data_IF_510781167151
#
_entry.id   IF_510781167151
#
_cell.length_a   1.000
_cell.length_b   1.000
_cell.length_c   1.000
_cell.angle_alpha   90.00
_cell.angle_beta   90.00
_cell.angle_gamma   90.00
#
_symmetry.space_group_name_H-M   'P 1'
#
loop_
_entity.id
_entity.type
_entity.pdbx_description
1 polymer ?
#
# COMPACT_ATOMS: atom_id res chain seq x y z
N UNK A 1 16.08 19.70 13.11
CA UNK A 1 16.91 18.68 14.04
C UNK A 1 16.34 18.09 15.24
N UNK A 2 15.46 18.42 15.81
CA UNK A 2 14.69 18.23 17.31
C UNK A 2 14.04 16.88 16.84
N UNK A 3 13.80 16.24 16.21
CA UNK A 3 12.19 15.44 16.54
C UNK A 3 12.77 14.01 16.00
N UNK A 4 13.71 14.03 15.27
CA UNK A 4 14.26 12.64 14.71
C UNK A 4 15.20 12.08 15.77
N UNK A 5 15.83 13.21 16.25
CA UNK A 5 16.76 12.94 17.56
C UNK A 5 16.10 12.68 18.79
N UNK A 6 15.02 12.77 19.25
CA UNK A 6 13.78 12.78 20.00
C UNK A 6 13.70 10.95 19.92
N UNK A 7 13.14 10.60 18.47
CA UNK A 7 12.52 9.92 18.59
C UNK A 7 13.21 8.47 18.44
N UNK A 8 14.74 8.68 17.85
CA UNK A 8 15.86 7.85 18.45
C UNK A 8 16.28 7.64 20.16
N UNK A 9 15.82 8.74 20.54
CA UNK A 9 16.43 8.63 21.88
C UNK A 9 15.24 7.33 22.98
N UNK A 10 14.05 7.97 22.48
CA UNK A 10 12.89 7.20 22.98
C UNK A 10 12.88 5.59 22.45
N UNK A 11 13.35 5.34 21.30
CA UNK A 11 13.33 4.02 20.86
C UNK A 11 14.78 3.49 21.31
N UNK A 12 15.84 4.58 21.75
CA UNK A 12 16.92 3.80 22.68
C UNK A 12 18.15 2.42 22.15
N UNK A 13 18.68 2.17 22.47
CA UNK A 13 19.46 0.96 22.28
C UNK A 13 19.50 -0.48 23.02
N UNK A 14 18.36 -0.34 24.13
CA UNK A 14 18.11 -1.76 24.80
C UNK A 14 16.32 -1.83 25.38
N UNK A 15 16.17 -3.21 24.99
CA UNK A 15 14.54 -4.07 25.20
C UNK A 15 13.75 -3.63 24.07
N UNK A 16 12.72 -4.78 23.99
CA UNK A 16 11.87 -4.77 23.22
C UNK A 16 10.92 -3.26 22.63
N UNK A 17 10.72 -3.19 21.52
CA UNK A 17 10.20 -1.89 21.26
C UNK A 17 8.82 -1.89 20.37
N UNK A 18 7.64 -1.29 20.67
CA UNK A 18 6.64 -1.53 19.46
C UNK A 18 6.72 0.29 19.06
N UNK A 19 6.66 0.15 17.47
CA UNK A 19 6.59 1.38 16.93
C UNK A 19 5.26 1.37 16.59
N UNK A 20 4.27 2.63 17.52
CA UNK A 20 2.66 2.39 17.46
C UNK A 20 1.95 3.20 16.05
N UNK A 21 1.52 3.03 15.57
CA UNK A 21 0.84 4.26 14.50
C UNK A 21 -0.47 4.16 15.39
N UNK A 22 -1.23 4.38 13.98
CA UNK A 22 -2.89 4.75 14.77
C UNK A 22 -3.49 3.17 15.18
N UNK A 23 -3.10 1.74 15.25
CA UNK A 23 -4.11 0.89 14.85
C UNK A 23 -4.82 0.30 14.35
N UNK A 24 -4.62 1.22 13.29
CA UNK A 24 -5.87 0.41 12.46
C UNK A 24 -5.55 -0.69 11.28
N UNK A 25 -4.59 -1.46 11.43
CA UNK A 25 -4.30 -2.22 10.91
C UNK A 25 -3.74 -3.50 12.19
N UNK A 26 -2.68 -3.15 12.68
CA UNK A 26 -2.15 -3.71 13.76
C UNK A 26 -2.38 -3.13 14.91
N UNK A 27 -2.74 -3.84 15.65
CA UNK A 27 -2.55 -3.13 17.09
C UNK A 27 -0.91 -4.04 17.99
N UNK A 28 -0.42 -3.49 18.70
CA UNK A 28 0.83 -4.26 19.82
C UNK A 28 0.17 -4.54 20.42
N UNK A 29 1.53 -5.59 20.96
CA UNK A 29 1.44 -6.29 22.10
C UNK A 29 1.34 -5.20 23.52
N UNK A 30 0.18 -5.55 24.54
CA UNK A 30 0.26 -4.29 25.95
C UNK A 30 1.66 -4.18 26.91
N UNK A 31 2.30 -5.54 26.54
CA UNK A 31 3.17 -5.44 27.52
C UNK A 31 4.97 -4.95 26.50
N UNK A 32 4.76 -4.69 25.64
CA UNK A 32 5.93 -4.37 24.99
C UNK A 32 5.84 -2.43 24.85
N UNK A 33 6.73 -2.13 25.03
CA UNK A 33 6.85 -0.36 25.38
C UNK A 33 6.57 0.11 24.00
N UNK A 34 5.82 1.12 23.62
CA UNK A 34 5.14 1.79 22.59
C UNK A 34 5.70 3.10 22.68
N UNK A 35 5.89 3.32 21.08
CA UNK A 35 7.12 4.87 20.73
C UNK A 35 6.07 5.41 19.43
N UNK A 36 5.81 6.26 19.64
CA UNK A 36 5.07 6.78 17.91
C UNK A 36 6.12 8.11 17.60
N UNK A 37 6.21 7.55 16.17
CA UNK A 37 6.83 8.10 14.92
C UNK A 37 6.48 9.87 15.11
N UNK A 38 7.39 10.99 14.57
CA UNK A 38 7.06 12.54 14.59
C UNK A 38 6.05 12.39 13.54
N UNK A 39 5.16 13.68 13.82
CA UNK A 39 4.29 13.75 13.30
C UNK A 39 4.26 15.07 12.63
N UNK A 40 3.44 15.84 11.43
CA UNK A 40 3.54 16.98 10.61
C UNK A 40 3.88 16.88 9.55
N UNK A 41 3.65 17.82 8.46
CA UNK A 41 4.54 18.47 7.56
C UNK A 41 5.85 19.12 7.80
N UNK A 42 6.74 18.53 7.03
CA UNK A 42 8.14 19.49 7.08
C UNK A 42 8.21 20.12 5.86
N UNK A 43 8.06 19.86 5.09
CA UNK A 43 7.99 20.27 2.97
C UNK A 43 7.06 19.93 2.54
N UNK A 44 6.15 20.97 2.01
CA UNK A 44 5.64 20.60 0.70
C UNK A 44 5.96 21.25 -0.77
N UNK A 45 6.62 20.53 -1.38
CA UNK A 45 7.25 21.02 -3.01
C UNK A 45 6.26 20.58 -3.99
N UNK A 46 4.71 21.60 -4.04
CA UNK A 46 4.05 21.15 -4.73
C UNK A 46 4.67 21.22 -6.76
N UNK A 47 5.33 22.11 -7.04
CA UNK A 47 5.96 22.06 -8.05
C UNK A 47 6.77 20.68 -8.09
N UNK A 48 7.57 20.55 -7.54
CA UNK A 48 8.48 19.18 -7.18
C UNK A 48 7.67 17.66 -7.36
N UNK A 49 6.25 17.48 -6.95
CA UNK A 49 5.68 16.71 -6.64
C UNK A 49 6.24 15.95 -5.75
N UNK A 50 6.52 16.74 -4.60
CA UNK A 50 7.03 16.02 -3.14
C UNK A 50 6.27 16.61 -2.11
N UNK A 51 6.59 15.62 -1.00
CA UNK A 51 6.05 16.31 0.42
C UNK A 51 7.11 15.08 1.17
N UNK A 52 7.55 15.75 2.58
CA UNK A 52 8.28 15.86 3.54
C UNK A 52 7.31 15.64 4.52
N UNK A 53 7.21 14.76 5.57
CA UNK A 53 6.52 14.78 7.12
C UNK A 53 6.78 13.32 7.77
N UNK A 54 6.84 13.74 8.93
CA UNK A 54 6.91 12.86 10.10
C UNK A 54 6.08 11.21 9.73
N UNK A 55 6.39 10.37 9.64
CA UNK A 55 6.28 9.06 10.00
C UNK A 55 4.87 8.83 10.62
N UNK A 56 4.17 9.65 11.98
CA UNK A 56 3.34 9.78 12.76
C UNK A 56 2.30 10.48 11.99
N UNK A 57 2.49 11.12 10.95
CA UNK A 57 1.00 11.86 10.34
C UNK A 57 0.22 11.15 9.97
N UNK A 58 -0.90 11.82 10.34
CA UNK A 58 -2.10 10.78 9.50
C UNK A 58 -2.28 11.53 8.16
N UNK A 59 -2.83 10.06 7.34
CA UNK A 59 -3.14 10.02 6.48
C UNK A 59 -4.30 10.83 6.05
N UNK A 60 -5.59 11.30 6.85
CA UNK A 60 -6.33 12.34 6.65
C UNK A 60 -5.46 13.27 6.42
N UNK A 61 -4.60 14.05 7.49
CA UNK A 61 -4.33 14.84 7.81
C UNK A 61 -3.24 15.51 6.45
N UNK A 62 -2.64 14.31 5.69
CA UNK A 62 -1.78 14.30 4.64
C UNK A 62 -2.89 14.73 3.34
N UNK A 63 -3.87 13.95 3.36
CA UNK A 63 -4.59 14.05 1.83
C UNK A 63 -5.83 15.64 1.87
N UNK A 64 -5.94 16.22 3.10
CA UNK A 64 -6.23 17.21 3.45
C UNK A 64 -5.59 18.20 2.66
N UNK A 65 -4.25 18.24 2.94
CA UNK A 65 -3.06 19.45 2.82
C UNK A 65 -2.39 19.04 1.16
N UNK A 66 -2.42 18.02 0.24
CA UNK A 66 -2.53 17.71 -0.49
C UNK A 66 -3.59 17.96 -1.69
N UNK A 67 -5.07 18.11 -1.09
CA UNK A 67 -5.89 18.45 -1.59
C UNK A 67 -6.07 19.78 -2.18
N UNK A 68 -5.42 20.59 -1.46
CA UNK A 68 -5.54 22.09 -1.95
C UNK A 68 -4.73 22.15 -3.20
N UNK A 69 -3.64 21.45 -3.79
CA UNK A 69 -3.08 21.70 -4.72
C UNK A 69 -3.68 20.66 -5.96
N UNK A 70 -4.32 19.81 -5.40
CA UNK A 70 -4.90 18.73 -6.65
C UNK A 70 -4.32 17.54 -6.57
N UNK A 71 -3.11 16.91 -5.43
CA UNK A 71 -1.98 16.22 -5.22
C UNK A 71 -3.22 14.77 -4.57
N UNK A 72 -1.84 13.88 -4.59
CA UNK A 72 -2.17 12.99 -3.71
C UNK A 72 -0.91 12.25 -3.51
N UNK A 73 -0.64 11.53 -2.26
CA UNK A 73 0.09 10.63 -1.86
C UNK A 73 -0.47 8.91 -1.71
N UNK A 74 0.37 8.33 -2.95
CA UNK A 74 -0.49 6.42 -3.05
C UNK A 74 -0.07 6.05 -1.87
N UNK A 75 -0.54 5.74 -0.21
CA UNK A 75 -0.06 5.19 0.56
C UNK A 75 -1.64 3.96 1.17
N UNK A 76 -2.57 3.94 0.22
CA UNK A 76 -3.78 2.94 1.00
C UNK A 76 -4.55 3.88 2.12
N UNK A 77 -5.29 4.91 1.02
CA UNK A 77 -5.79 6.19 2.33
C UNK A 77 -7.20 5.42 2.02
N UNK A 78 -7.71 4.96 0.69
CA UNK A 78 -8.78 4.19 0.20
C UNK A 78 -9.76 3.82 1.07
N UNK A 79 -8.67 2.63 2.12
CA UNK A 79 -9.18 2.07 3.22
C UNK A 79 -9.12 1.55 4.51
N UNK A 80 -7.50 2.68 4.55
CA UNK A 80 -7.33 3.08 5.64
C UNK A 80 -7.25 4.80 6.06
N UNK A 81 -7.97 5.95 5.62
CA UNK A 81 -7.96 6.74 6.03
C UNK A 81 -7.24 7.68 7.16
N UNK A 82 -7.75 6.96 8.77
CA UNK A 82 -7.45 7.18 9.81
C UNK A 82 -5.48 6.53 10.61
N UNK A 83 -4.99 5.49 9.11
CA UNK A 83 -3.86 5.21 9.29
C UNK A 83 -2.80 6.31 9.61
N UNK A 84 -1.37 6.27 10.09
CA UNK A 84 -0.45 7.11 9.82
C UNK A 84 0.16 6.60 8.49
N UNK A 85 1.01 7.54 8.06
CA UNK A 85 1.89 7.58 6.63
C UNK A 85 3.03 6.05 7.46
N UNK A 86 3.67 6.39 8.35
CA UNK A 86 4.55 4.98 8.47
C UNK A 86 3.98 3.86 8.38
N UNK A 87 2.64 4.13 9.10
CA UNK A 87 1.81 2.69 9.28
C UNK A 87 1.15 1.97 7.74
N UNK A 88 0.93 2.93 6.92
CA UNK A 88 1.04 2.40 5.77
C UNK A 88 2.10 1.88 5.05
N UNK A 89 2.95 2.86 5.45
CA UNK A 89 4.62 2.39 4.21
C UNK A 89 4.68 1.03 4.68
N UNK A 90 4.95 1.02 6.40
CA UNK A 90 5.66 -0.24 7.00
C UNK A 90 5.04 -1.53 6.90
N UNK A 91 3.21 -1.34 7.16
CA UNK A 91 2.17 -2.62 5.87
C UNK A 91 2.44 -3.03 5.04
N UNK A 92 2.87 -1.73 3.68
CA UNK A 92 3.09 -2.64 2.79
C UNK A 92 1.97 -2.55 1.52
N UNK A 93 0.72 -1.93 2.57
CA UNK A 93 -0.37 -2.08 1.94
C UNK A 93 -0.63 -1.10 0.44
N UNK A 94 -1.88 -1.73 -0.32
CA UNK A 94 -2.26 -0.71 -1.31
C UNK A 94 -3.28 -0.61 -1.28
N UNK A 95 -3.90 0.79 -1.78
CA UNK A 95 -5.08 1.00 -2.76
C UNK A 95 -5.97 -0.42 -3.38
N UNK A 96 -6.98 -0.48 -3.42
CA UNK A 96 -7.89 -1.13 -5.16
C UNK A 96 -7.37 -0.39 -5.90
N UNK A 97 -6.79 0.68 -6.27
CA UNK A 97 -6.51 1.14 -7.69
C UNK A 97 -5.07 1.38 -8.06
N UNK A 98 -4.42 0.34 -7.59
CA UNK A 98 -2.90 -0.31 -7.46
C UNK A 98 -2.44 -0.74 -9.03
N UNK A 99 -3.65 -0.79 -9.83
CA UNK A 99 -2.98 -0.90 -11.21
C UNK A 99 -3.21 -0.27 -12.34
N UNK A 100 -3.85 1.48 -11.61
CA UNK A 100 -3.20 2.18 -12.45
C UNK A 100 -2.05 3.47 -11.56
N UNK A 101 -2.64 3.41 -10.30
CA UNK A 101 -1.83 4.09 -9.32
C UNK A 101 -0.28 3.42 -9.17
N UNK A 102 -0.18 2.34 -9.43
CA UNK A 102 1.09 1.34 -8.92
C UNK A 102 1.16 1.27 -7.56
N UNK A 103 1.93 0.65 -7.14
CA UNK A 103 2.55 0.34 -5.51
C UNK A 103 3.01 1.37 -4.68
N UNK A 104 1.76 1.29 -3.30
CA UNK A 104 2.86 2.28 -2.75
C UNK A 104 4.40 2.12 -2.41
N UNK A 105 4.64 1.45 -2.62
CA UNK A 105 6.54 1.54 -2.42
C UNK A 105 7.11 2.41 -3.74
N UNK A 106 6.14 2.82 -4.29
CA UNK A 106 7.15 3.77 -5.58
C UNK A 106 6.88 4.84 -4.76
N UNK A 107 5.89 5.31 -4.11
CA UNK A 107 5.32 6.71 -3.60
C UNK A 107 6.94 7.09 -2.20
N UNK A 108 7.40 6.22 -1.89
CA UNK A 108 8.64 6.59 -0.68
C UNK A 108 9.86 7.06 -2.00
N UNK A 109 10.05 8.24 -1.61
CA UNK A 109 11.55 8.40 -2.14
C UNK A 109 12.98 8.76 -1.72
N UNK A 110 12.36 8.97 -0.10
CA UNK A 110 13.39 9.37 1.04
C UNK A 110 12.64 8.66 2.53
N UNK A 111 13.56 7.81 2.88
CA UNK A 111 13.32 7.17 4.73
C UNK A 111 14.63 7.87 5.25
N UNK A 112 13.93 8.44 6.44
CA UNK A 112 14.55 8.41 7.68
C UNK A 112 14.27 7.58 8.63
N UNK A 113 15.45 6.41 8.79
CA UNK A 113 14.83 4.93 10.30
C UNK A 113 15.54 5.21 11.14
N UNK A 114 15.46 4.62 12.16
CA UNK A 114 15.99 4.57 13.55
C UNK A 114 16.36 3.31 13.60
N UNK A 115 17.29 2.37 13.51
CA UNK A 115 17.70 0.92 13.34
C UNK A 115 17.39 0.48 15.41
N UNK A 116 17.65 -1.00 14.86
CA UNK A 116 17.11 -1.45 16.71
C UNK A 116 18.98 -1.50 17.38
N UNK A 117 19.83 -0.48 16.80
CA UNK A 117 20.89 -0.28 17.51
C UNK A 117 20.73 0.92 18.08
N UNK A 118 19.52 1.69 17.15
CA UNK A 118 19.21 3.21 17.78
C UNK A 118 19.86 4.46 16.96
N UNK A 119 20.98 3.61 16.02
CA UNK A 119 21.52 4.32 15.28
C UNK A 119 19.77 5.39 13.80
N UNK A 120 20.33 6.07 13.98
CA UNK A 120 19.52 6.70 12.65
C UNK A 120 20.11 6.54 10.99
N UNK A 121 19.56 6.45 10.34
CA UNK A 121 20.21 5.77 8.80
C UNK A 121 19.24 6.51 7.64
N UNK A 122 19.58 6.90 6.98
CA UNK A 122 18.96 8.02 5.55
C UNK A 122 19.17 6.61 4.95
N UNK A 123 18.21 6.84 3.99
CA UNK A 123 18.13 6.23 2.65
C UNK A 123 17.20 7.16 1.18
N UNK A 124 17.61 6.51 0.17
CA UNK A 124 17.28 7.47 -0.78
C UNK A 124 17.25 8.91 -1.02
N UNK A 125 16.45 9.60 -1.61
CA UNK A 125 16.93 11.32 -1.68
C UNK A 125 15.27 11.68 -2.47
N UNK A 126 14.70 13.20 -2.46
CA UNK A 126 14.05 13.63 -3.01
C UNK A 126 13.51 13.60 -4.37
N UNK A 127 14.64 12.90 -4.86
CA UNK A 127 14.50 12.70 -6.49
C UNK A 127 13.71 11.45 -6.95
N UNK A 128 13.45 11.70 -8.57
CA UNK A 128 12.81 10.65 -8.82
C UNK A 128 13.90 9.48 -9.11
N UNK A 129 15.00 10.29 -9.80
CA UNK A 129 16.04 9.33 -10.01
C UNK A 129 17.19 9.21 -9.29
N UNK A 130 16.81 8.19 -8.78
CA UNK A 130 18.22 7.97 -7.73
C UNK A 130 18.98 6.46 -8.39
N UNK A 131 19.85 6.96 -8.67
CA UNK A 131 20.45 5.23 -9.55
C UNK A 131 21.77 5.12 -8.41
N UNK A 132 22.01 5.39 -7.19
CA UNK A 132 23.22 4.89 -5.96
C UNK A 132 22.85 4.42 -4.96
N UNK A 133 23.34 3.03 -4.91
CA UNK A 133 23.26 2.35 -3.35
C UNK A 133 22.41 1.60 -3.64
N UNK A 134 21.96 0.24 -2.79
CA UNK A 134 20.66 -0.16 -2.38
C UNK A 134 19.33 0.45 -2.45
N UNK A 135 18.22 0.43 -2.44
CA UNK A 135 17.59 0.63 -2.67
C UNK A 135 16.35 0.48 -1.42
N UNK A 136 17.21 1.03 -0.05
CA UNK A 136 16.66 1.40 1.02
C UNK A 136 14.57 1.67 1.26
N UNK A 137 14.45 2.55 0.19
CA UNK A 137 13.15 3.07 0.46
C UNK A 137 11.96 1.81 0.26
N UNK A 138 12.67 0.96 -0.71
CA UNK A 138 11.74 -0.22 -0.91
C UNK A 138 11.79 -1.22 -0.22
N UNK A 139 13.14 -0.99 0.67
CA UNK A 139 13.46 -2.14 1.82
C UNK A 139 12.42 -1.99 2.70
N UNK A 140 12.22 -0.65 3.24
CA UNK A 140 11.30 -0.06 4.53
C UNK A 140 10.23 -0.44 3.94
N UNK A 141 9.32 -0.37 3.40
CA UNK A 141 8.23 -0.83 2.78
C UNK A 141 7.71 -2.31 2.61
N UNK A 142 6.61 -2.66 3.83
CA UNK A 142 6.16 -3.96 4.25
C UNK A 142 7.10 -4.48 4.99
N UNK A 143 8.25 -3.79 5.45
CA UNK A 143 8.99 -4.33 6.88
C UNK A 143 8.35 -4.91 8.11
N UNK A 144 6.63 -4.04 8.16
CA UNK A 144 6.00 -3.80 9.26
C UNK A 144 7.00 -3.03 10.75
N UNK A 145 7.95 -2.70 10.62
CA UNK A 145 9.03 -1.76 11.49
C UNK A 145 9.54 -2.38 11.86
N UNK A 146 9.84 -3.90 11.68
CA UNK A 146 11.12 -4.69 12.20
C UNK A 146 12.85 -4.39 11.76
N UNK A 147 12.79 -3.80 10.12
CA UNK A 147 14.05 -3.19 9.94
C UNK A 147 14.54 -2.07 9.88
N UNK A 148 13.36 -0.88 10.84
CA UNK A 148 14.01 0.12 11.46
C UNK A 148 12.59 0.50 11.57
N UNK A 149 12.37 1.33 12.82
CA UNK A 149 11.19 2.30 12.63
C UNK A 149 10.98 3.98 12.05
N UNK A 150 10.52 3.99 11.31
CA UNK A 150 10.15 4.69 10.14
C UNK A 150 9.94 6.14 10.96
N UNK A 151 10.87 7.39 10.66
CA UNK A 151 11.19 8.45 11.57
C UNK A 151 10.00 9.49 10.62
N UNK A 152 10.95 9.60 9.72
CA UNK A 152 10.35 10.97 8.55
C UNK A 152 10.19 10.34 6.97
N UNK A 153 9.79 10.48 6.22
CA UNK A 153 9.66 10.28 5.11
C UNK A 153 10.08 11.52 3.90
N UNK A 154 9.95 11.45 2.47
CA UNK A 154 9.47 12.58 1.29
C UNK A 154 9.17 11.36 0.41
N UNK A 155 7.42 11.83 0.48
CA UNK A 155 7.28 10.93 -0.23
C UNK A 155 7.28 11.96 -1.88
N UNK A 156 6.23 10.91 -3.07
CA UNK A 156 6.27 11.07 -4.38
C UNK A 156 4.69 11.37 -4.26
N UNK A 157 4.30 12.56 -4.79
CA UNK A 157 2.65 12.78 -5.05
C UNK A 157 2.78 13.26 -6.27
N UNK A 158 1.48 12.78 -6.40
CA UNK A 158 0.59 12.82 -8.15
C UNK A 158 -1.01 13.63 -8.32
N UNK A 159 -0.54 14.25 -9.58
CA UNK A 159 -1.85 14.72 -9.96
C UNK A 159 -2.99 13.97 -9.61
N UNK A 160 -4.13 15.10 -9.09
CA UNK A 160 -5.80 13.88 -9.52
C UNK A 160 -6.02 14.15 -10.67
N UNK A 161 -6.88 13.07 -10.67
CA UNK A 161 -7.31 13.06 -12.02
C UNK A 161 -8.41 14.02 -12.52
N UNK A 162 -8.56 14.34 -13.37
CA UNK A 162 -9.69 15.28 -13.60
C UNK A 162 -10.91 14.91 -14.08
N UNK A 163 -11.39 13.33 -14.19
CA UNK A 163 -12.36 12.95 -13.66
C UNK A 163 -12.15 10.99 -13.35
N UNK A 164 -12.95 10.47 -12.71
CA UNK A 164 -13.01 8.90 -12.39
C UNK A 164 -14.03 8.51 -12.13
N UNK A 165 -14.41 7.63 -12.85
CA UNK A 165 -15.39 6.98 -12.70
C UNK A 165 -15.07 4.93 -12.53
N UNK A 166 -16.71 4.84 -11.62
CA UNK A 166 -16.64 3.19 -11.46
C UNK A 166 -17.41 2.61 -12.94
N UNK A 167 -17.30 1.95 -13.60
CA UNK A 167 -18.32 1.05 -14.80
C UNK A 167 -18.31 -0.50 -13.93
N UNK A 168 -19.41 -0.77 -14.00
CA UNK A 168 -19.90 -2.19 -13.39
C UNK A 168 -20.25 -3.05 -14.27
N UNK A 169 -20.32 -3.70 -14.82
CA UNK A 169 -20.60 -5.33 -15.51
C UNK A 169 -20.90 -6.24 -14.93
N UNK A 170 -22.36 -6.37 -15.13
CA UNK A 170 -23.07 -7.74 -14.82
C UNK A 170 -22.59 -9.46 -15.54
N UNK A 171 -22.72 -9.93 -14.98
CA UNK A 171 -22.72 -11.64 -15.74
C UNK A 171 -21.38 -12.02 -16.38
N UNK A 172 -20.21 -11.74 -16.25
CA UNK A 172 -19.11 -12.34 -16.69
C UNK A 172 -18.18 -13.68 -15.56
N UNK A 173 -18.17 -14.51 -16.74
CA UNK A 173 -17.62 -15.53 -16.70
C UNK A 173 -15.86 -15.19 -16.81
N UNK A 174 -15.22 -15.80 -16.17
CA UNK A 174 -13.54 -15.92 -16.49
C UNK A 174 -13.04 -15.07 -17.75
N UNK A 175 -13.46 -15.64 -18.88
CA UNK A 175 -12.86 -15.94 -20.10
C UNK A 175 -13.13 -14.43 -20.66
N UNK A 176 -14.69 -14.08 -20.18
CA UNK A 176 -15.10 -12.58 -20.84
C UNK A 176 -14.35 -11.47 -19.88
N UNK A 177 -13.74 -12.00 -18.49
CA UNK A 177 -12.94 -10.84 -17.96
C UNK A 177 -11.31 -11.04 -18.92
N UNK A 178 -10.80 -12.11 -18.70
CA UNK A 178 -9.87 -12.13 -19.56
C UNK A 178 -9.49 -11.23 -20.98
N UNK A 179 -10.89 -11.45 -21.96
CA UNK A 179 -11.08 -10.58 -22.67
C UNK A 179 -11.15 -9.15 -22.67
N UNK A 180 -12.14 -8.96 -21.30
CA UNK A 180 -11.80 -7.41 -21.25
C UNK A 180 -10.79 -6.72 -21.01
N UNK A 181 -9.90 -7.39 -19.54
CA UNK A 181 -8.53 -7.15 -19.88
C UNK A 181 -7.62 -6.68 -20.77
N UNK A 182 -7.80 -7.25 -21.62
CA UNK A 182 -6.64 -7.47 -22.66
C UNK A 182 -6.86 -6.01 -23.33
N UNK A 183 -8.25 -5.50 -23.54
CA UNK A 183 -8.38 -4.28 -24.07
C UNK A 183 -8.52 -2.84 -23.98
N UNK A 184 -8.91 -2.94 -22.53
CA UNK A 184 -9.12 -1.63 -21.69
C UNK A 184 -7.84 -1.32 -21.74
N UNK A 185 -7.93 0.37 -21.75
CA UNK A 185 -6.83 1.31 -21.92
C UNK A 185 -6.68 1.78 -20.75
N UNK A 186 -5.82 1.17 -20.23
CA UNK A 186 -4.91 1.93 -18.73
C UNK A 186 -5.72 2.29 -17.72
N UNK A 187 -7.15 1.10 -17.11
CA UNK A 187 -7.75 1.11 -16.15
C UNK A 187 -7.05 0.96 -15.03
N UNK A 188 -7.33 1.98 -13.77
CA UNK A 188 -7.05 2.10 -12.77
C UNK A 188 -7.55 1.22 -11.55
N UNK A 189 -8.46 0.46 -11.86
CA UNK A 189 -8.67 -0.84 -11.19
C UNK A 189 -9.98 -2.04 -11.97
N UNK A 190 -9.28 -3.15 -11.95
CA UNK A 190 -10.55 -4.26 -12.37
C UNK A 190 -10.65 -5.16 -11.04
N UNK A 191 -11.88 -5.23 -10.46
CA UNK A 191 -12.21 -6.04 -9.68
C UNK A 191 -13.40 -6.94 -10.06
N UNK A 192 -13.00 -7.85 -9.20
CA UNK A 192 -14.10 -8.99 -9.86
C UNK A 192 -14.28 -10.56 -8.99
N UNK A 193 -15.89 -10.26 -9.04
CA UNK A 193 -16.45 -11.56 -7.82
C UNK A 193 -16.59 -12.68 -8.45
N UNK A 194 -16.63 -13.22 -9.84
CA UNK A 194 -17.53 -14.39 -10.30
C UNK A 194 -18.64 -13.89 -10.99
N UNK A 195 -19.55 -13.14 -10.13
CA UNK A 195 -20.53 -12.02 -11.05
C UNK A 195 -20.83 -10.92 -11.63
N UNK A 196 -20.32 -10.42 -11.36
CA UNK A 196 -19.64 -8.97 -11.05
C UNK A 196 -18.55 -8.46 -11.24
N UNK A 197 -18.54 -7.43 -12.80
CA UNK A 197 -17.09 -6.88 -12.92
C UNK A 197 -17.38 -5.30 -12.74
N UNK A 198 -16.24 -4.70 -11.30
CA UNK A 198 -15.92 -3.32 -11.39
C UNK A 198 -14.43 -2.14 -11.99
N UNK A 199 -15.13 -2.03 -12.73
CA UNK A 199 -13.71 -1.26 -13.51
C UNK A 199 -13.67 0.48 -13.11
N UNK A 200 -12.82 0.75 -12.36
CA UNK A 200 -12.14 1.94 -12.09
C UNK A 200 -11.42 2.55 -13.51
N UNK A 201 -11.88 3.72 -13.95
CA UNK A 201 -11.14 4.59 -15.15
C UNK A 201 -11.01 5.81 -14.56
N UNK A 202 -9.56 6.56 -14.83
CA UNK A 202 -9.14 7.88 -14.22
C UNK A 202 -8.50 8.45 -14.98
N UNK A 203 -8.47 9.82 -15.31
CA UNK A 203 -7.36 10.45 -16.22
C UNK A 203 -8.53 11.92 -17.05
N UNK A 204 -8.58 12.11 -18.38
CA UNK A 204 -9.54 12.52 -18.85
C UNK A 204 -10.64 12.51 -19.08
N UNK A 205 -11.75 13.00 -18.67
CA UNK A 205 -12.92 12.73 -19.07
C UNK A 205 -13.04 11.71 -20.53
N UNK A 206 -12.72 12.25 -21.41
CA UNK A 206 -12.42 11.48 -22.70
C UNK A 206 -11.88 9.70 -22.62
N UNK A 207 -10.87 9.45 -21.81
CA UNK A 207 -10.77 8.53 -21.41
C UNK A 207 -11.58 7.80 -20.94
N UNK A 208 -12.83 7.41 -20.02
CA UNK A 208 -13.79 7.22 -19.30
C UNK A 208 -15.12 7.20 -20.83
N UNK A 209 -15.16 7.84 -21.79
CA UNK A 209 -15.78 7.39 -22.62
C UNK A 209 -15.21 6.49 -23.73
N UNK A 210 -13.95 6.19 -23.53
CA UNK A 210 -13.28 5.48 -24.85
C UNK A 210 -13.38 4.31 -23.99
N UNK A 211 -12.97 4.17 -22.77
CA UNK A 211 -13.51 2.91 -21.82
C UNK A 211 -15.19 2.36 -22.05
N UNK A 212 -16.06 3.37 -22.11
CA UNK A 212 -17.49 2.59 -22.39
C UNK A 212 -17.65 2.24 -23.81
N UNK A 213 -17.28 3.06 -25.11
CA UNK A 213 -16.72 2.76 -25.57
C UNK A 213 -16.79 1.41 -25.97
N UNK A 214 -15.65 0.85 -25.76
CA UNK A 214 -14.62 -0.29 -26.04
C UNK A 214 -15.59 -1.59 -25.34
N UNK A 215 -16.27 -1.02 -24.19
CA UNK A 215 -16.82 -1.92 -23.47
C UNK A 215 -18.25 -2.50 -24.30
N UNK A 216 -18.98 -1.36 -24.75
CA UNK A 216 -20.37 -1.62 -25.79
C UNK A 216 -19.63 -1.89 -27.00
N UNK A 217 -18.71 -1.68 -27.56
CA UNK A 217 -18.24 -2.95 -28.76
C UNK A 217 -17.73 -4.06 -28.79
N UNK A 218 -17.60 -4.95 -27.50
CA UNK A 218 -17.56 -5.71 -27.10
C UNK A 218 -18.36 -6.42 -26.32
N UNK A 219 -19.97 -6.11 -26.46
CA UNK A 219 -20.83 -6.18 -26.05
C UNK A 219 -20.99 -6.40 -24.43
N UNK A 220 -20.50 -6.17 -23.78
CA UNK A 220 -20.48 -5.79 -22.22
C UNK A 220 -21.58 -4.92 -21.98
N UNK A 221 -22.89 -4.77 -21.81
CA UNK A 221 -23.42 -3.90 -20.57
C UNK A 221 -23.04 -3.39 -19.42
N UNK A 222 -22.98 -2.09 -19.53
CA UNK A 222 -21.46 -1.70 -18.40
C UNK A 222 -22.96 -0.54 -17.56
N UNK A 223 -22.71 -0.14 -16.29
CA UNK A 223 -23.53 0.99 -15.31
C UNK A 223 -22.36 1.74 -15.20
N UNK A 224 -22.39 3.05 -14.57
CA UNK A 224 -22.45 3.56 -13.82
C UNK A 224 -22.34 3.65 -12.65
N UNK A 225 -21.32 3.74 -11.64
CA UNK A 225 -21.21 3.12 -9.95
C UNK A 225 -20.80 4.88 -9.38
N UNK A 226 -21.25 4.91 -7.99
CA UNK A 226 -20.74 6.11 -7.00
C UNK A 226 -19.03 5.93 -6.85
N UNK A 227 -19.03 3.76 -6.62
CA UNK A 227 -17.91 3.64 -6.17
C UNK A 227 -17.73 1.88 -6.67
N UNK A 228 -16.66 1.75 -6.06
CA UNK A 228 -16.00 0.12 -6.45
C UNK A 228 -16.78 -0.44 -5.22
N UNK A 229 -16.47 -1.94 -5.25
CA UNK A 229 -17.54 -2.85 -4.44
C UNK A 229 -16.78 -2.76 -2.74
N UNK A 230 -17.65 -2.70 -2.02
CA UNK A 230 -17.11 -2.72 -0.26
C UNK A 230 -16.25 -3.80 -0.29
N UNK A 231 -15.22 -3.60 0.51
CA UNK A 231 -14.17 -4.65 0.75
C UNK A 231 -13.95 -4.46 2.26
N UNK A 232 -14.74 -3.44 2.82
CA UNK A 232 -14.87 -4.08 4.18
C UNK A 232 -15.14 -5.06 4.88
N UNK A 233 -16.41 -6.01 4.23
CA UNK A 233 -16.34 -7.59 4.67
C UNK A 233 -16.05 -8.57 4.40
N UNK A 234 -14.64 -8.09 3.86
CA UNK A 234 -13.75 -8.99 3.25
C UNK A 234 -12.13 -8.57 4.18
N UNK A 235 -11.87 -8.63 5.22
CA UNK A 235 -10.76 -7.82 5.92
C UNK A 235 -9.63 -9.11 5.46
N UNK A 236 -9.74 -10.05 4.69
CA UNK A 236 -8.16 -10.81 4.58
C UNK A 236 -7.82 -10.24 3.09
N UNK A 237 -6.70 -10.31 2.85
CA UNK A 237 -6.33 -10.34 1.66
C UNK A 237 -4.93 -11.51 1.18
N UNK A 238 -4.97 -11.74 0.16
CA UNK A 238 -4.23 -12.78 -0.41
C UNK A 238 -3.34 -12.24 -1.85
N UNK A 239 -2.05 -12.96 -1.62
CA UNK A 239 -0.86 -12.57 -2.78
C UNK A 239 -1.65 -13.73 -3.73
N UNK A 240 -1.85 -13.80 -4.86
CA UNK A 240 -1.34 -14.95 -5.73
C UNK A 240 -1.20 -14.85 -7.32
N UNK A 241 -0.63 -15.43 -8.16
CA UNK A 241 -0.30 -14.81 -9.05
C UNK A 241 -1.94 -14.34 -10.00
N UNK A 242 -1.38 -13.39 -10.83
CA UNK A 242 -2.66 -12.35 -11.46
C UNK A 242 -3.07 -13.69 -12.40
N UNK A 243 -2.68 -14.80 -12.82
CA UNK A 243 -3.31 -16.11 -13.67
C UNK A 243 -4.24 -16.96 -12.54
N UNK A 244 -4.05 -16.93 -11.41
CA UNK A 244 -4.51 -17.85 -10.37
C UNK A 244 -5.63 -17.08 -9.82
N UNK A 245 -5.80 -15.89 -9.92
CA UNK A 245 -7.29 -15.20 -9.59
C UNK A 245 -8.51 -15.70 -10.11
N UNK A 246 -7.98 -16.04 -11.20
CA UNK A 246 -9.38 -15.98 -12.09
C UNK A 246 -9.99 -17.81 -11.56
N UNK A 247 -8.94 -18.97 -11.35
CA UNK A 247 -9.13 -19.90 -10.45
C UNK A 247 -10.49 -19.88 -9.08
N UNK A 248 -9.16 -19.13 -8.73
CA UNK A 248 -9.82 -18.49 -7.25
C UNK A 248 -11.21 -18.34 -6.94
N UNK A 249 -11.58 -17.72 -8.14
CA UNK A 249 -12.83 -16.70 -8.38
C UNK A 249 -13.52 -17.91 -8.85
N UNK A 250 -13.44 -18.74 -9.55
CA UNK A 250 -14.34 -19.48 -9.76
C UNK A 250 -14.52 -20.53 -8.94
N UNK A 251 -13.88 -21.03 -8.01
CA UNK A 251 -13.97 -21.84 -6.58
C UNK A 251 -14.87 -21.24 -5.75
N UNK A 252 -14.62 -20.21 -5.75
CA UNK A 252 -15.67 -19.04 -4.52
C UNK A 252 -16.58 -17.95 -5.00
N UNK A 253 -17.09 -18.23 -6.22
CA UNK A 253 -17.99 -17.46 -6.56
C UNK A 253 -18.99 -16.71 -5.38
N UNK A 254 -19.05 -15.24 -5.82
CA UNK A 254 -19.41 -14.19 -5.02
C UNK A 254 -19.22 -14.75 -3.51
N UNK A 255 -17.86 -14.86 -2.94
CA UNK A 255 -17.37 -15.01 -1.70
C UNK A 255 -16.04 -14.43 -1.42
N UNK A 256 -15.50 -13.93 -2.73
CA UNK A 256 -13.77 -13.58 -2.64
C UNK A 256 -14.70 -12.24 -3.58
N UNK A 257 -13.35 -10.94 -3.53
CA UNK A 257 -13.51 -10.27 -4.46
C UNK A 257 -11.69 -10.14 -4.98
N UNK A 258 -11.30 -10.52 -6.57
CA UNK A 258 -9.83 -10.31 -6.91
C UNK A 258 -9.81 -8.79 -7.36
N UNK A 259 -9.05 -8.64 -7.27
CA UNK A 259 -8.10 -7.47 -7.90
C UNK A 259 -6.87 -7.88 -9.48
N UNK A 260 -8.10 -8.06 -10.66
CA UNK A 260 -7.38 -8.45 -11.89
C UNK A 260 -6.53 -7.35 -12.33
N UNK A 261 -4.74 -8.59 -12.76
CA UNK A 261 -3.58 -7.64 -13.40
C UNK A 261 -3.09 -7.63 -12.03
N UNK A 262 -3.58 -7.40 -10.81
CA UNK A 262 -2.69 -6.99 -9.39
C UNK A 262 -2.46 -8.24 -8.86
N UNK A 263 -3.13 -9.77 -8.99
CA UNK A 263 -2.65 -10.60 -8.25
C UNK A 263 -3.24 -10.55 -7.04
N UNK A 264 -4.24 -10.02 -6.71
CA UNK A 264 -4.74 -10.13 -5.08
C UNK A 264 -6.26 -10.60 -5.17
N UNK A 265 -6.86 -11.19 -3.91
CA UNK A 265 -7.87 -11.86 -3.73
C UNK A 265 -8.13 -11.07 -2.24
N UNK A 266 -9.32 -10.80 -2.19
CA UNK A 266 -10.01 -10.25 -0.69
C UNK A 266 -11.06 -11.05 -0.14
N UNK A 267 -11.19 -11.46 0.89
CA UNK A 267 -11.61 -12.78 1.14
C UNK A 267 -11.94 -12.47 2.93
N UNK A 268 -13.12 -13.51 3.29
CA UNK A 268 -13.52 -13.83 4.61
C UNK A 268 -12.63 -14.50 5.33
N UNK A 269 -11.65 -15.22 4.88
CA UNK A 269 -10.79 -16.35 5.53
C UNK A 269 -9.25 -15.68 5.34
N UNK A 270 -8.47 -15.88 6.59
CA UNK A 270 -6.92 -15.61 6.25
C UNK A 270 -5.75 -16.20 4.80
N UNK A 271 -5.33 -15.99 4.23
CA UNK A 271 -4.27 -17.01 3.30
C UNK A 271 -3.50 -17.66 4.17
N UNK A 272 -3.17 -19.20 3.40
CA UNK A 272 -2.34 -19.45 4.27
C UNK A 272 -1.02 -18.74 4.41
N UNK A 273 -0.72 -19.77 5.19
CA UNK A 273 0.94 -19.66 6.10
C UNK A 273 1.37 -19.77 4.54
N UNK A 274 2.62 -18.69 3.94
CA UNK A 274 3.66 -19.18 2.88
C UNK A 274 4.71 -20.07 2.77
N UNK A 275 5.04 -20.90 2.55
CA UNK A 275 6.00 -22.07 2.47
C UNK A 275 7.13 -21.14 1.83
N UNK A 276 8.26 -21.08 2.51
CA UNK A 276 9.13 -19.87 2.12
C UNK A 276 10.39 -20.99 2.20
N UNK A 277 11.40 -20.42 1.00
CA UNK A 277 12.36 -21.74 1.25
C UNK A 277 13.38 -21.34 1.86
N UNK A 278 14.11 -21.95 2.69
CA UNK A 278 15.25 -21.96 3.65
C UNK A 278 16.44 -21.27 3.16
N UNK A 279 17.25 -20.93 1.72
CA UNK A 279 17.30 -19.88 1.35
C UNK A 279 17.21 -18.70 1.80
N UNK A 280 15.82 -18.64 0.76
CA UNK A 280 15.06 -17.35 1.25
C UNK A 280 15.36 -16.81 2.34
N UNK A 281 14.71 -17.87 3.93
CA UNK A 281 14.44 -17.31 4.82
C UNK A 281 15.73 -17.08 5.45
N UNK A 282 17.31 -17.72 5.26
CA UNK A 282 18.09 -17.30 5.44
C UNK A 282 19.10 -15.80 5.28
N UNK A 283 18.56 -15.62 4.13
CA UNK A 283 18.26 -13.72 3.50
C UNK A 283 17.57 -12.87 4.35
N UNK A 284 16.34 -13.70 4.74
CA UNK A 284 15.67 -12.78 5.50
C UNK A 284 16.06 -12.59 6.90
N UNK A 285 16.46 -13.35 7.17
CA UNK A 285 17.53 -13.49 8.84
C UNK A 285 18.72 -12.87 8.47
N UNK A 286 19.46 -12.77 8.44
CA UNK A 286 20.88 -12.12 7.73
C UNK A 286 20.67 -10.70 7.41
N UNK A 287 19.75 -10.64 6.72
CA UNK A 287 18.91 -9.06 6.22
C UNK A 287 18.26 -7.90 7.71
N UNK A 288 17.42 -8.87 8.75
CA UNK A 288 17.22 -8.69 10.19
C UNK A 288 18.29 -8.21 11.09
N UNK A 289 19.01 -9.20 11.29
CA UNK A 289 20.39 -9.20 12.41
C UNK A 289 21.24 -8.34 11.88
N UNK A 290 21.38 -7.50 10.62
CA UNK A 290 22.43 -6.71 10.51
C UNK A 290 21.57 -5.10 10.70
N UNK A 291 20.12 -5.19 10.52
CA UNK A 291 19.49 -3.69 11.35
C UNK A 291 19.06 -3.78 12.70
N UNK A 292 19.05 -4.90 13.44
CA UNK A 292 18.15 -5.45 14.70
C UNK A 292 18.56 -6.41 15.07
N UNK A 293 19.90 -6.85 15.27
CA UNK A 293 20.36 -8.17 15.72
C UNK A 293 19.95 -8.61 17.14
N UNK A 294 18.89 -7.66 18.05
CA UNK A 294 18.82 -8.10 18.94
C UNK A 294 17.21 -8.35 18.63
N UNK A 295 16.45 -8.19 17.61
CA UNK A 295 15.38 -8.39 17.34
C UNK A 295 14.18 -8.14 18.33
N UNK A 296 14.41 -6.10 18.52
CA UNK A 296 13.90 -5.31 19.20
C UNK A 296 12.47 -4.76 18.84
N UNK A 297 12.78 -4.80 17.78
CA UNK A 297 11.75 -3.20 17.14
C UNK A 297 10.63 -4.36 16.45
N UNK A 298 9.35 -4.42 16.65
CA UNK A 298 7.91 -4.81 17.10
C UNK A 298 8.06 -6.16 16.60
N UNK A 299 8.58 -6.91 17.41
CA UNK A 299 8.56 -8.57 18.01
C UNK A 299 6.62 -8.99 17.61
N UNK A 300 6.99 -10.13 16.71
CA UNK A 300 6.07 -10.88 16.58
C UNK A 300 4.52 -10.11 15.53
N UNK A 301 5.77 -8.99 14.73
CA UNK A 301 4.41 -8.25 13.82
C UNK A 301 4.61 -8.76 12.32
N UNK A 302 5.80 -9.72 11.73
CA UNK A 302 5.46 -10.59 10.51
C UNK A 302 4.03 -11.38 10.78
N UNK A 303 3.96 -12.25 12.15
CA UNK A 303 2.74 -12.85 12.41
C UNK A 303 1.82 -13.00 12.43
N UNK A 304 1.64 -11.72 11.87
CA UNK A 304 0.05 -11.02 12.35
C UNK A 304 -0.58 -10.69 10.76
N UNK A 305 0.22 -10.07 10.01
CA UNK A 305 -0.15 -9.68 8.58
C UNK A 305 0.48 -10.25 7.52
N UNK A 306 0.84 -11.97 7.50
CA UNK A 306 1.12 -13.05 6.39
C UNK A 306 -0.07 -13.45 7.12
N UNK A 307 -0.94 -13.36 7.84
CA UNK A 307 -2.09 -13.93 7.92
C UNK A 307 -3.45 -13.06 7.09
#
# INVERSE_FOLDING_TARGET
MSDIAEFASAIGATGPVWIRGAGTRVVGPANVRAVESPRGIRFFEPEEMTVTCGAGTCLSELDEILDDRGQYANLGQLRHPHGTVGGALASGWNDQLRLGRGPVRDSLLEVHVVTGRGDVVKGGGPTVKNVSGFDLCRLMVGSHGRLGAIAEVTLRTRPKPRASAWLVVDSVDGSRIEELVGHLYRPSAILWNGLVCWICVEGHPSDIEIARTELRRRGFASQESASGPDLGALPHRWSVSPRAVFEHVGERVGQVIAEVGVGVLHGDQPPPTPIIDAAVENIHRRLKDSFDPEHRLNPGAGDILIR
#
